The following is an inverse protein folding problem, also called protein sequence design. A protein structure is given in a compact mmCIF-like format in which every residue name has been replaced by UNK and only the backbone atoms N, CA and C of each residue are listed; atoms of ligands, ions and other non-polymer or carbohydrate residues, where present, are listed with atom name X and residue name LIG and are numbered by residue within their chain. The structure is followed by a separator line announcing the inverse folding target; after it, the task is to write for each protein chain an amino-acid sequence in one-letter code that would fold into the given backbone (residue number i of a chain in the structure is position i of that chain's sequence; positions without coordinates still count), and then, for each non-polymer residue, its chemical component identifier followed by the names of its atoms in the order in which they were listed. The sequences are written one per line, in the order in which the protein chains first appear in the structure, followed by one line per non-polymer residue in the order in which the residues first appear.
data_IF_084520552563
#
_entry.id   IF_084520552563
#
_cell.length_a   1.000
_cell.length_b   1.000
_cell.length_c   1.000
_cell.angle_alpha   90.00
_cell.angle_beta   90.00
_cell.angle_gamma   90.00
#
_symmetry.space_group_name_H-M   'P 1'
#
loop_
_entity.id
_entity.type
_entity.pdbx_description
1 polymer ?
#
# COMPACT_ATOMS: atom_id res chain seq x y z
N UNK A 1 -4.92 3.58 -11.35
CA UNK A 1 -4.24 4.62 -11.10
C UNK A 1 -5.42 6.20 -10.56
N UNK A 2 -6.24 6.31 -11.28
CA UNK A 2 -7.08 7.30 -11.37
C UNK A 2 -8.47 7.22 -10.35
N UNK A 3 -8.93 5.83 -10.06
CA UNK A 3 -9.98 5.11 -8.90
C UNK A 3 -9.19 5.55 -7.46
N UNK A 4 -7.83 5.00 -7.29
CA UNK A 4 -6.94 4.57 -6.09
C UNK A 4 -6.72 6.24 -5.57
N UNK A 5 -5.99 6.67 -6.54
CA UNK A 5 -5.92 8.06 -6.41
C UNK A 5 -6.78 8.89 -5.50
N UNK A 6 -8.22 8.99 -5.86
CA UNK A 6 -9.48 9.89 -5.68
C UNK A 6 -9.59 9.33 -4.33
N UNK A 7 -9.18 7.99 -3.31
CA UNK A 7 -9.51 7.97 -2.43
C UNK A 7 -8.53 7.51 -1.47
N UNK A 8 -7.29 8.48 -1.91
CA UNK A 8 -5.91 8.07 -0.93
C UNK A 8 -5.14 6.48 -1.08
N UNK A 9 -5.62 5.89 -2.04
CA UNK A 9 -5.14 4.68 -1.97
C UNK A 9 -4.11 4.56 -3.53
N UNK A 10 -3.28 3.09 -3.01
CA UNK A 10 -2.42 2.84 -4.25
C UNK A 10 -2.62 1.28 -4.85
N UNK A 11 -2.24 0.84 -5.90
CA UNK A 11 -2.34 -0.65 -6.26
C UNK A 11 -2.14 -1.60 -5.41
N UNK A 12 -2.32 -2.85 -5.44
CA UNK A 12 -1.18 -3.69 -4.04
C UNK A 12 -0.30 -3.92 -4.89
N UNK A 13 0.00 -3.85 -6.00
CA UNK A 13 1.55 -3.81 -6.53
C UNK A 13 2.40 -3.36 -5.94
N UNK A 14 2.27 -2.00 -5.23
CA UNK A 14 3.05 -0.98 -4.58
C UNK A 14 3.38 -1.95 -3.17
N UNK A 15 3.15 -3.03 -2.71
CA UNK A 15 3.06 -3.37 -0.99
C UNK A 15 3.70 -5.19 -1.36
N UNK A 16 4.83 -5.05 -0.45
CA UNK A 16 5.10 -6.68 0.22
C UNK A 16 3.89 -7.49 -0.30
N UNK A 17 4.28 -8.53 -0.64
CA UNK A 17 3.57 -9.37 -0.62
C UNK A 17 2.60 -10.03 1.00
N UNK A 18 3.47 -10.06 1.63
CA UNK A 18 2.27 -9.65 3.40
C UNK A 18 1.36 -8.42 3.46
N UNK A 19 1.86 -7.13 2.89
CA UNK A 19 1.39 -6.35 3.14
C UNK A 19 -0.13 -6.18 1.99
N UNK A 20 0.39 -6.57 0.94
CA UNK A 20 -0.73 -6.80 0.03
C UNK A 20 -2.02 -7.57 0.09
N UNK A 21 -1.78 -8.77 0.74
CA UNK A 21 -2.90 -9.37 1.59
C UNK A 21 -3.36 -9.26 2.18
N UNK A 22 -3.21 -7.49 3.05
CA UNK A 22 -4.25 -7.60 4.10
C UNK A 22 -5.31 -6.78 3.16
N UNK A 23 -5.47 -6.23 1.67
CA UNK A 23 -5.83 -5.41 1.04
C UNK A 23 -6.46 -3.99 1.63
N UNK A 24 -5.70 -3.37 2.39
CA UNK A 24 -5.73 -2.03 3.33
C UNK A 24 -4.29 -1.48 2.10
N UNK A 25 -5.15 -0.87 0.86
CA UNK A 25 -4.47 0.24 0.00
C UNK A 25 -4.09 1.66 0.29
N UNK A 26 -4.72 1.96 1.59
CA UNK A 26 -3.73 2.99 2.02
C UNK A 26 -3.02 3.50 1.96
N UNK A 27 -2.58 5.17 1.65
CA UNK A 27 -0.91 5.11 1.74
C UNK A 27 -0.12 5.17 2.82
N UNK A 28 -1.20 5.17 4.28
CA UNK A 28 -0.62 4.96 5.56
C UNK A 28 0.14 3.55 5.69
N UNK A 29 -0.99 2.06 5.52
CA UNK A 29 -0.11 1.26 5.30
C UNK A 29 0.35 0.63 4.51
N UNK A 30 0.79 1.68 3.26
CA UNK A 30 2.24 1.42 1.84
C UNK A 30 3.43 1.88 2.98
N UNK A 31 3.24 2.70 3.47
CA UNK A 31 4.14 3.48 4.26
C UNK A 31 4.48 2.70 5.39
N UNK A 32 3.88 2.13 6.23
CA UNK A 32 4.15 1.17 7.17
C UNK A 32 4.88 -0.34 6.65
N UNK A 33 4.31 -0.79 5.23
CA UNK A 33 4.93 -1.88 4.61
C UNK A 33 6.23 -1.55 4.14
N UNK A 34 6.81 -0.37 3.77
CA UNK A 34 8.33 -0.09 3.52
C UNK A 34 8.81 0.40 4.64
N UNK A 35 8.71 1.18 5.80
CA UNK A 35 9.01 1.01 6.75
C UNK A 35 9.54 -0.27 7.67
N UNK A 36 8.27 -1.36 7.87
CA UNK A 36 9.09 -2.74 8.11
C UNK A 36 10.10 -3.63 7.79
N UNK A 37 10.09 -2.93 6.26
CA UNK A 37 11.26 -3.71 5.13
C UNK A 37 12.61 -2.70 5.28
N UNK A 38 12.80 -1.88 5.94
CA UNK A 38 13.93 -0.97 5.81
C UNK A 38 14.39 -0.17 5.01
N UNK A 39 13.69 -0.11 3.83
CA UNK A 39 14.32 0.93 2.56
C UNK A 39 14.74 2.30 3.18
#
# INVERSE_FOLDING_TARGET
MAYHRRNGEVPGCFFSKDGEKTYDRSIENLYSDYRKRGY
#
